data_IF_621147606954
#
_entry.id   IF_621147606954
#
_cell.length_a   1.000
_cell.length_b   1.000
_cell.length_c   1.000
_cell.angle_alpha   90.00
_cell.angle_beta   90.00
_cell.angle_gamma   90.00
#
_symmetry.space_group_name_H-M   'P 1'
#
loop_
_entity.id
_entity.type
_entity.pdbx_description
1 polymer ?
#
# COMPACT_ATOMS: atom_id res chain seq x y z
N UNK A 1 31.81 -41.35 27.35
CA UNK A 1 32.80 -39.95 27.08
C UNK A 1 31.99 -39.42 26.14
N UNK A 2 30.70 -38.82 26.28
CA UNK A 2 30.20 -37.99 25.93
C UNK A 2 30.45 -36.27 25.45
N UNK A 3 30.73 -35.80 24.18
CA UNK A 3 31.21 -34.75 24.10
C UNK A 3 30.36 -33.73 22.91
N UNK A 4 29.17 -33.11 23.59
CA UNK A 4 28.08 -32.41 23.28
C UNK A 4 28.70 -30.98 23.27
N UNK A 5 29.72 -30.81 21.66
CA UNK A 5 29.80 -29.30 21.02
C UNK A 5 28.65 -28.91 20.33
N UNK A 6 27.70 -28.46 21.14
CA UNK A 6 26.84 -27.57 20.52
C UNK A 6 26.94 -26.28 20.57
N UNK A 7 27.64 -25.75 20.36
CA UNK A 7 28.41 -24.10 20.35
C UNK A 7 27.50 -23.76 19.35
N UNK A 8 26.61 -22.17 19.88
CA UNK A 8 26.33 -21.48 19.58
C UNK A 8 25.98 -20.62 17.96
N UNK A 9 25.02 -21.15 17.53
CA UNK A 9 24.81 -20.74 15.86
C UNK A 9 23.55 -19.82 15.73
N UNK A 10 22.90 -19.55 16.93
CA UNK A 10 21.51 -19.22 17.28
C UNK A 10 20.88 -17.88 17.46
N UNK A 11 22.57 -17.38 17.36
CA UNK A 11 22.04 -15.56 18.04
C UNK A 11 22.53 -14.40 16.52
N UNK A 12 22.86 -14.81 16.00
CA UNK A 12 23.11 -14.02 14.84
C UNK A 12 22.22 -14.09 13.40
N UNK A 13 21.39 -15.49 13.24
CA UNK A 13 20.84 -15.80 12.42
C UNK A 13 19.26 -14.42 12.70
N UNK A 14 18.93 -14.46 13.66
CA UNK A 14 17.46 -13.94 14.16
C UNK A 14 17.77 -12.51 13.76
N UNK A 15 19.30 -11.59 13.76
CA UNK A 15 18.79 -10.49 13.39
C UNK A 15 18.90 -10.37 12.06
N UNK A 16 19.68 -11.49 11.04
CA UNK A 16 19.89 -11.38 9.28
C UNK A 16 18.25 -11.70 9.38
N UNK A 17 16.95 -12.44 10.06
CA UNK A 17 15.91 -12.73 9.37
C UNK A 17 14.87 -11.35 9.90
N UNK A 18 15.43 -10.69 11.14
CA UNK A 18 14.43 -9.26 11.01
C UNK A 18 14.92 -8.28 10.55
N UNK A 19 15.90 -8.06 10.08
CA UNK A 19 16.45 -7.30 8.73
C UNK A 19 15.83 -7.87 7.34
N UNK A 20 15.59 -8.82 7.48
CA UNK A 20 14.69 -9.10 5.62
C UNK A 20 13.67 -9.33 6.07
N UNK A 21 12.85 -9.56 7.61
CA UNK A 21 11.48 -9.12 7.53
C UNK A 21 11.21 -7.61 7.73
N UNK A 22 12.35 -6.65 7.93
CA UNK A 22 11.89 -5.24 7.93
C UNK A 22 12.04 -4.96 6.14
N UNK A 23 12.93 -5.05 5.44
CA UNK A 23 13.54 -5.15 4.62
C UNK A 23 12.05 -5.48 3.36
N UNK A 24 11.29 -6.91 3.65
CA UNK A 24 10.54 -7.36 2.75
C UNK A 24 9.36 -6.11 3.35
N UNK A 25 8.82 -5.82 4.83
CA UNK A 25 7.69 -5.12 4.81
C UNK A 25 7.94 -3.71 3.68
N UNK A 26 9.09 -3.28 4.18
CA UNK A 26 8.85 -1.79 3.41
C UNK A 26 9.08 -1.63 1.72
N UNK A 27 9.11 -3.65 1.06
CA UNK A 27 9.18 -3.26 -0.15
C UNK A 27 7.70 -3.40 -0.69
N UNK A 28 7.15 -4.13 0.34
CA UNK A 28 4.98 -3.99 0.43
C UNK A 28 4.73 -3.02 0.44
N UNK A 29 5.19 -1.97 1.25
CA UNK A 29 4.87 -0.91 1.89
C UNK A 29 4.72 -0.06 0.44
N UNK A 30 6.31 0.23 -0.12
CA UNK A 30 6.45 0.54 -1.26
C UNK A 30 5.44 -0.12 -2.75
N UNK A 31 5.16 -1.37 -2.83
CA UNK A 31 4.47 -2.11 -3.71
C UNK A 31 3.09 -1.48 -3.98
N UNK A 32 2.60 -1.34 -2.44
CA UNK A 32 1.49 -0.94 -2.36
C UNK A 32 0.82 0.55 -2.37
N UNK A 33 1.98 1.65 -2.06
CA UNK A 33 1.97 2.61 -2.76
C UNK A 33 1.82 2.72 -4.38
N UNK A 34 2.86 2.19 -4.94
CA UNK A 34 2.83 1.74 -6.46
C UNK A 34 1.59 1.43 -7.15
N UNK A 35 0.65 0.37 -6.56
CA UNK A 35 -0.54 0.04 -7.16
C UNK A 35 -1.39 1.01 -6.40
N UNK A 36 -2.09 1.93 -5.68
CA UNK A 36 -2.56 2.40 -5.32
C UNK A 36 -2.49 4.00 -6.52
N UNK A 37 -1.18 4.35 -6.53
CA UNK A 37 -0.66 5.28 -7.78
C UNK A 37 -1.25 4.55 -8.86
N UNK A 38 -0.73 3.52 -9.53
CA UNK A 38 -1.12 3.11 -10.57
C UNK A 38 -3.27 2.60 -10.64
N UNK A 39 -3.45 2.55 -9.33
CA UNK A 39 -5.37 2.35 -9.52
C UNK A 39 -5.64 3.55 -10.08
N UNK A 40 -5.33 4.91 -9.07
CA UNK A 40 -5.70 6.30 -9.16
C UNK A 40 -5.30 6.87 -10.94
N UNK A 41 -4.35 6.46 -11.29
CA UNK A 41 -3.94 6.31 -13.14
C UNK A 41 -5.09 5.50 -14.16
N UNK A 42 -5.43 4.11 -13.25
CA UNK A 42 -6.53 3.27 -14.67
C UNK A 42 -8.00 4.05 -13.73
N UNK A 43 -7.88 4.63 -13.08
CA UNK A 43 -9.55 5.23 -12.53
C UNK A 43 -9.03 6.64 -13.47
N UNK A 44 -8.59 7.20 -13.59
CA UNK A 44 -8.33 8.59 -14.64
C UNK A 44 -8.36 8.54 -16.22
N UNK A 45 -7.67 7.43 -16.24
CA UNK A 45 -8.35 6.59 -17.67
C UNK A 45 -8.82 6.16 -17.95
N UNK A 46 -9.77 5.31 -17.27
CA UNK A 46 -11.33 5.02 -17.44
C UNK A 46 -12.38 6.38 -17.52
N UNK A 47 -11.86 7.51 -16.57
CA UNK A 47 -12.91 8.48 -16.41
C UNK A 47 -12.86 9.27 -17.53
N UNK A 48 -11.49 9.35 -18.34
CA UNK A 48 -11.30 9.93 -19.86
C UNK A 48 -12.23 9.53 -20.70
N UNK A 49 -11.68 7.96 -21.10
CA UNK A 49 -12.68 7.21 -21.60
C UNK A 49 -14.12 6.95 -21.95
N UNK A 50 -14.65 7.13 -20.59
CA UNK A 50 -15.94 7.15 -20.47
C UNK A 50 -16.49 8.89 -20.49
N UNK A 51 -15.73 9.70 -20.09
CA UNK A 51 -16.13 11.17 -20.93
C UNK A 51 -16.19 11.39 -22.22
N UNK A 52 -15.26 11.06 -22.76
CA UNK A 52 -15.03 10.67 -24.43
C UNK A 52 -15.96 10.08 -25.04
N UNK A 53 -16.50 9.28 -24.42
CA UNK A 53 -17.82 8.79 -24.64
C UNK A 53 -19.41 9.37 -24.48
N UNK A 54 -19.32 10.02 -23.13
CA UNK A 54 -20.36 10.62 -22.72
C UNK A 54 -20.04 12.43 -23.10
N UNK A 55 -20.25 12.21 -24.12
CA UNK A 55 -20.76 13.83 -24.87
C UNK A 55 -22.30 13.90 -24.54
N UNK A 56 -22.60 13.38 -23.34
CA UNK A 56 -23.88 13.73 -22.85
C UNK A 56 -24.19 13.93 -21.47
N UNK A 57 -24.51 15.05 -20.99
CA UNK A 57 -24.11 15.92 -20.00
C UNK A 57 -24.74 15.72 -17.98
N UNK A 58 -24.95 14.66 -18.04
CA UNK A 58 -25.40 14.00 -16.89
C UNK A 58 -24.26 13.54 -15.81
N UNK A 59 -23.86 12.88 -15.87
CA UNK A 59 -23.16 11.91 -14.74
C UNK A 59 -21.69 12.74 -14.02
N UNK A 60 -20.98 13.71 -14.47
CA UNK A 60 -20.27 14.54 -14.25
C UNK A 60 -20.55 14.63 -12.31
N UNK A 61 -21.58 14.96 -11.91
CA UNK A 61 -21.97 15.22 -10.42
C UNK A 61 -21.49 13.79 -9.66
N UNK A 62 -22.21 12.78 -10.08
CA UNK A 62 -21.47 11.51 -9.28
C UNK A 62 -20.14 11.11 -9.31
N UNK A 63 -19.56 11.52 -9.95
CA UNK A 63 -18.07 11.19 -10.38
C UNK A 63 -17.31 12.06 -9.08
N UNK A 64 -17.89 13.11 -9.34
CA UNK A 64 -17.12 14.13 -8.30
C UNK A 64 -17.51 13.72 -6.49
N UNK A 65 -18.72 12.99 -6.06
CA UNK A 65 -19.29 12.52 -5.29
C UNK A 65 -18.31 11.38 -4.35
N UNK A 66 -17.93 10.75 -5.86
CA UNK A 66 -17.44 9.19 -6.02
C UNK A 66 -15.40 9.39 -5.21
N UNK A 67 -15.33 10.55 -5.76
CA UNK A 67 -14.09 11.03 -5.96
C UNK A 67 -13.74 11.99 -4.38
N UNK A 68 -14.99 12.59 -4.13
CA UNK A 68 -14.81 13.64 -2.34
C UNK A 68 -14.64 11.55 -1.36
N UNK A 69 -15.40 10.94 -1.68
CA UNK A 69 -15.44 9.51 -0.59
C UNK A 69 -14.26 9.19 -1.04
N UNK A 70 -13.62 9.03 -2.06
CA UNK A 70 -12.17 8.19 -2.15
C UNK A 70 -10.94 8.82 -1.38
N UNK A 71 -11.33 10.73 -1.09
CA UNK A 71 -10.58 11.12 -0.51
C UNK A 71 -10.37 11.01 0.85
N UNK A 72 -11.81 10.98 1.20
CA UNK A 72 -12.28 11.03 2.93
C UNK A 72 -11.50 9.34 3.19
N UNK A 73 -11.59 8.57 2.25
CA UNK A 73 -11.20 7.25 2.99
C UNK A 73 -9.22 7.34 2.90
N UNK A 74 -8.62 7.62 2.12
CA UNK A 74 -7.07 8.21 1.91
C UNK A 74 -7.01 8.70 3.10
N UNK A 75 -7.48 9.75 3.88
CA UNK A 75 -7.28 10.93 4.85
C UNK A 75 -7.88 9.55 6.34
N UNK A 76 -8.64 8.91 5.94
CA UNK A 76 -8.40 7.86 7.21
C UNK A 76 -7.65 6.68 7.45
N UNK A 77 -7.45 6.53 6.30
CA UNK A 77 -5.80 5.54 6.21
C UNK A 77 -4.82 6.22 6.67
N UNK A 78 -4.42 7.51 5.99
CA UNK A 78 -3.40 8.15 6.59
C UNK A 78 -3.35 8.26 7.90
N UNK A 79 -4.34 8.73 8.66
CA UNK A 79 -4.60 8.53 10.18
C UNK A 79 -4.59 7.78 10.92
N UNK A 80 -4.64 6.42 10.24
CA UNK A 80 -4.54 4.94 10.84
C UNK A 80 -3.25 4.78 10.78
N UNK A 81 -2.35 4.77 9.98
CA UNK A 81 -0.89 4.88 9.47
C UNK A 81 -0.23 5.88 10.68
N UNK A 82 -0.77 7.05 11.13
CA UNK A 82 0.11 8.06 12.07
C UNK A 82 -0.11 7.58 13.47
N UNK A 83 -1.12 7.35 13.41
CA UNK A 83 -1.90 6.21 15.07
C UNK A 83 -0.39 4.80 15.18
N UNK A 84 -0.13 4.39 14.01
CA UNK A 84 0.18 3.01 14.39
C UNK A 84 1.91 3.16 14.21
N UNK A 85 2.30 4.20 13.67
CA UNK A 85 3.79 5.02 13.93
C UNK A 85 4.22 5.55 15.68
N UNK A 86 3.10 5.90 15.86
CA UNK A 86 3.49 6.23 17.64
C UNK A 86 3.22 5.03 18.98
#
# INVERSE_FOLDING_TARGET
>A
MYNDNNGQFSENTDSQELYAAKLAWLGAALSTLGDGISTIAAGLAVQQLVNTNKQNSGDTQKLSKDIDRMQKQIDLLNKQINIMNR
#
